data_IF_123040483924
#
_entry.id   IF_123040483924
#
_cell.length_a   1.000
_cell.length_b   1.000
_cell.length_c   1.000
_cell.angle_alpha   90.00
_cell.angle_beta   90.00
_cell.angle_gamma   90.00
#
_symmetry.space_group_name_H-M   'P 1'
#
loop_
_entity.id
_entity.type
_entity.pdbx_description
1 polymer ?
#
# COMPACT_ATOMS: atom_id res chain seq x y z
N UNK A 1 -8.74 -1.74 -24.67
CA UNK A 1 -9.04 -2.97 -24.52
C UNK A 1 -10.67 -3.12 -24.88
N UNK A 2 -11.67 -2.22 -25.08
CA UNK A 2 -13.08 -2.83 -25.72
C UNK A 2 -12.95 -3.55 -27.69
N UNK A 3 -12.05 -2.72 -28.01
CA UNK A 3 -11.24 -3.14 -29.47
C UNK A 3 -10.97 -4.41 -29.36
N UNK A 4 -9.88 -4.69 -28.64
CA UNK A 4 -9.18 -6.04 -29.04
C UNK A 4 -10.57 -7.66 -28.31
N UNK A 5 -11.40 -6.81 -27.01
CA UNK A 5 -12.47 -7.80 -26.73
C UNK A 5 -13.73 -8.21 -28.34
N UNK A 6 -13.93 -7.60 -29.11
CA UNK A 6 -14.62 -7.27 -30.37
C UNK A 6 -14.53 -8.14 -31.30
N UNK A 7 -12.79 -7.91 -31.83
CA UNK A 7 -12.29 -8.72 -32.35
C UNK A 7 -12.25 -9.82 -32.31
N UNK A 8 -11.55 -10.33 -31.32
CA UNK A 8 -11.41 -12.06 -30.62
C UNK A 8 -12.48 -12.41 -30.03
N UNK A 9 -13.85 -11.72 -29.98
CA UNK A 9 -14.94 -12.46 -29.95
C UNK A 9 -15.93 -12.54 -31.99
N UNK A 10 -15.07 -11.53 -32.32
CA UNK A 10 -16.09 -11.77 -33.63
C UNK A 10 -14.50 -12.92 -34.45
N UNK A 11 -13.56 -13.17 -34.52
CA UNK A 11 -12.50 -13.70 -34.96
C UNK A 11 -13.07 -15.57 -34.59
N UNK A 12 -13.00 -15.74 -33.12
CA UNK A 12 -12.83 -16.71 -32.46
C UNK A 12 -14.55 -16.58 -31.23
N UNK A 13 -15.78 -16.69 -31.81
CA UNK A 13 -16.92 -16.45 -30.86
C UNK A 13 -16.64 -17.19 -29.74
N UNK A 14 -16.57 -18.43 -30.00
CA UNK A 14 -17.01 -19.97 -28.58
C UNK A 14 -15.83 -19.59 -27.70
N UNK A 15 -14.76 -19.61 -28.08
CA UNK A 15 -13.49 -19.04 -27.11
C UNK A 15 -13.31 -17.65 -26.71
N UNK A 16 -13.28 -16.73 -27.78
CA UNK A 16 -13.62 -15.49 -27.43
C UNK A 16 -14.44 -15.20 -25.87
N UNK A 17 -15.77 -15.83 -26.43
CA UNK A 17 -16.89 -15.85 -25.40
C UNK A 17 -16.22 -16.52 -23.84
N UNK A 18 -16.07 -17.24 -24.08
CA UNK A 18 -15.37 -17.90 -22.60
C UNK A 18 -14.12 -17.32 -21.85
N UNK A 19 -13.57 -16.43 -22.67
CA UNK A 19 -12.14 -15.56 -22.05
C UNK A 19 -12.64 -14.86 -21.51
N UNK A 20 -13.94 -14.04 -22.60
CA UNK A 20 -13.94 -12.66 -22.37
C UNK A 20 -14.91 -13.17 -20.77
N UNK A 21 -15.84 -14.19 -20.53
CA UNK A 21 -16.59 -14.22 -19.42
C UNK A 21 -15.34 -14.27 -18.72
N UNK A 22 -13.90 -14.93 -18.34
CA UNK A 22 -13.33 -15.21 -17.28
C UNK A 22 -12.39 -13.75 -17.19
N UNK A 23 -11.88 -13.09 -18.31
CA UNK A 23 -11.22 -11.55 -18.74
C UNK A 23 -11.69 -10.62 -18.80
N UNK A 24 -12.26 -10.71 -19.45
CA UNK A 24 -12.63 -9.16 -19.82
C UNK A 24 -14.20 -8.49 -19.44
N UNK A 25 -14.79 -8.97 -18.42
CA UNK A 25 -15.75 -8.81 -16.89
C UNK A 25 -14.64 -7.91 -16.49
N UNK A 26 -15.18 -6.33 -16.20
CA UNK A 26 -14.74 -5.53 -15.11
C UNK A 26 -15.55 -5.90 -14.34
N UNK A 27 -14.67 -6.57 -13.07
CA UNK A 27 -15.74 -6.76 -11.44
C UNK A 27 -15.84 -5.22 -10.74
N UNK A 28 -15.88 -4.09 -11.21
CA UNK A 28 -15.98 -2.62 -11.02
C UNK A 28 -17.57 -2.39 -10.46
N UNK A 29 -18.09 -3.31 -10.67
CA UNK A 29 -19.65 -3.70 -10.45
C UNK A 29 -19.92 -3.87 -9.22
N UNK A 30 -19.29 -5.14 -8.67
CA UNK A 30 -19.45 -5.60 -7.60
C UNK A 30 -19.07 -4.44 -6.22
N UNK A 31 -20.48 -4.30 -5.82
CA UNK A 31 -20.14 -3.31 -4.29
C UNK A 31 -19.95 -4.11 -3.48
N UNK A 32 -18.49 -4.08 -3.09
CA UNK A 32 -18.08 -4.47 -1.99
C UNK A 32 -18.74 -4.47 -0.98
N UNK A 33 -18.54 -3.31 -0.74
CA UNK A 33 -19.04 -2.69 0.75
C UNK A 33 -20.19 -2.13 0.45
N UNK A 34 -20.90 -2.03 1.07
CA UNK A 34 -22.32 -1.53 0.84
C UNK A 34 -22.23 0.32 1.62
N UNK A 35 -22.55 0.99 0.85
CA UNK A 35 -22.37 2.46 0.99
C UNK A 35 -22.76 2.79 3.00
N UNK A 36 -23.91 2.16 2.76
CA UNK A 36 -24.23 2.55 4.61
C UNK A 36 -23.13 2.07 5.52
N UNK A 37 -22.84 0.63 5.14
CA UNK A 37 -21.42 -0.29 6.32
C UNK A 37 -20.35 0.88 6.45
N UNK A 38 -19.47 1.37 4.78
CA UNK A 38 -18.46 1.97 4.82
C UNK A 38 -18.73 3.51 5.58
N UNK A 39 -20.44 4.05 5.06
CA UNK A 39 -20.63 5.44 6.19
C UNK A 39 -20.24 5.53 7.36
N UNK A 40 -21.12 4.16 8.03
CA UNK A 40 -21.06 4.26 9.07
C UNK A 40 -19.32 3.91 9.62
N UNK A 41 -18.36 3.20 8.97
CA UNK A 41 -17.11 3.11 9.52
C UNK A 41 -16.06 4.58 9.57
N UNK A 42 -16.49 5.37 8.56
CA UNK A 42 -15.83 6.28 8.56
C UNK A 42 -16.63 7.72 9.29
N UNK A 43 -17.89 8.05 8.95
CA UNK A 43 -18.34 8.36 9.57
C UNK A 43 -18.52 9.32 11.08
N UNK A 44 -18.56 7.91 11.99
CA UNK A 44 -18.96 8.35 13.11
C UNK A 44 -17.18 8.91 14.25
N UNK A 45 -16.30 7.94 14.01
CA UNK A 45 -15.36 7.99 14.42
C UNK A 45 -14.27 9.31 13.75
N UNK A 46 -14.64 9.55 12.09
CA UNK A 46 -13.75 10.76 11.74
C UNK A 46 -15.11 12.70 11.95
N UNK A 47 -15.92 12.03 11.58
CA UNK A 47 -16.89 13.50 12.06
C UNK A 47 -16.52 14.01 13.45
N UNK A 48 -16.21 13.06 14.64
CA UNK A 48 -15.98 13.51 15.82
C UNK A 48 -14.61 14.19 15.46
N UNK A 49 -13.64 13.30 15.49
CA UNK A 49 -12.78 14.06 15.08
C UNK A 49 -12.49 15.09 13.89
N UNK A 50 -12.84 15.12 12.99
CA UNK A 50 -13.01 16.91 11.94
C UNK A 50 -13.46 17.84 12.78
N UNK A 51 -14.73 17.53 13.57
CA UNK A 51 -15.21 18.64 14.08
C UNK A 51 -14.12 19.76 15.23
N UNK A 52 -13.16 18.43 16.24
CA UNK A 52 -11.97 18.99 17.08
C UNK A 52 -10.79 19.43 15.97
N UNK A 53 -10.36 19.40 15.05
CA UNK A 53 -9.29 19.24 14.43
C UNK A 53 -9.22 20.34 12.77
N UNK A 54 -8.92 21.11 12.96
CA UNK A 54 -8.79 22.44 11.56
C UNK A 54 -7.51 22.50 11.69
N UNK A 55 -7.07 21.47 10.31
CA UNK A 55 -5.61 21.25 10.44
C UNK A 55 -5.53 22.88 9.22
N UNK A 56 -4.26 23.77 9.75
CA UNK A 56 -3.62 24.26 8.29
C UNK A 56 -3.09 23.51 7.48
N UNK A 57 -3.60 23.57 6.47
CA UNK A 57 -3.27 22.92 5.10
C UNK A 57 -1.89 23.93 4.55
N UNK A 58 -0.62 23.27 3.91
CA UNK A 58 0.14 24.25 3.01
C UNK A 58 -0.64 24.58 1.69
N UNK A 59 -0.97 25.93 1.73
CA UNK A 59 -0.93 26.41 0.33
C UNK A 59 -0.83 25.83 -1.04
N UNK A 60 0.35 25.19 -1.39
CA UNK A 60 0.77 24.86 -2.35
C UNK A 60 0.34 23.56 -2.25
N UNK A 61 -0.16 22.67 -1.63
CA UNK A 61 -0.52 21.12 -1.56
C UNK A 61 -1.86 21.16 -1.38
N UNK A 62 -2.68 22.61 -1.46
CA UNK A 62 -4.11 22.10 -0.87
C UNK A 62 -4.70 21.80 -1.54
N UNK A 63 -4.54 21.33 -3.39
CA UNK A 63 -5.31 20.52 -4.07
C UNK A 63 -5.31 19.49 -4.38
N UNK A 64 -4.06 18.85 -3.66
CA UNK A 64 -3.99 18.04 -3.36
C UNK A 64 -4.62 17.08 -2.20
N UNK A 65 -4.72 17.51 -1.23
CA UNK A 65 -5.11 17.39 -0.25
C UNK A 65 -6.48 17.08 -0.48
N UNK A 66 -7.14 18.02 -0.87
CA UNK A 66 -8.74 18.38 -0.87
C UNK A 66 -9.05 17.13 -2.21
N UNK A 67 -8.10 16.54 -2.89
CA UNK A 67 -8.45 15.77 -3.89
C UNK A 67 -8.66 14.62 -2.86
N UNK A 68 -7.86 13.90 -2.25
CA UNK A 68 -7.60 12.56 -1.48
C UNK A 68 -9.03 12.88 -0.32
N UNK A 69 -9.05 13.93 -0.02
CA UNK A 69 -10.44 14.21 1.07
C UNK A 69 -11.32 13.86 0.40
N UNK A 70 -11.37 14.48 -1.36
CA UNK A 70 -13.14 14.28 -1.91
C UNK A 70 -13.00 12.49 -2.37
N UNK A 71 -11.74 11.93 -2.89
CA UNK A 71 -12.04 10.92 -3.62
C UNK A 71 -12.12 9.71 -2.43
N UNK A 72 -11.67 9.37 -1.69
CA UNK A 72 -11.52 8.54 -0.25
C UNK A 72 -11.01 9.04 0.68
N UNK A 73 -11.87 10.37 1.03
CA UNK A 73 -11.94 10.62 2.75
C UNK A 73 -10.15 10.78 3.57
N UNK A 74 -9.38 10.82 2.62
CA UNK A 74 -8.40 10.89 3.47
C UNK A 74 -7.87 12.44 4.10
N UNK A 75 -8.20 12.34 5.62
CA UNK A 75 -7.62 13.86 5.91
C UNK A 75 -6.53 13.85 6.21
N UNK A 76 -5.81 15.02 6.17
CA UNK A 76 -4.83 15.00 6.36
C UNK A 76 -4.82 15.62 8.31
N UNK A 77 -3.39 14.72 8.89
CA UNK A 77 -3.41 14.74 10.27
C UNK A 77 -1.91 15.23 10.70
N UNK A 78 -1.84 16.43 11.88
CA UNK A 78 -1.12 17.30 11.86
C UNK A 78 -0.41 17.00 13.42
N UNK A 79 0.88 16.91 13.99
CA UNK A 79 1.25 16.37 15.21
C UNK A 79 1.73 15.17 15.12
N UNK A 80 2.42 14.55 14.06
CA UNK A 80 2.77 13.40 14.15
C UNK A 80 4.34 12.68 14.19
N UNK A 81 4.66 12.30 14.78
CA UNK A 81 6.74 11.69 14.03
C UNK A 81 6.67 10.66 13.59
N UNK A 82 7.52 10.76 12.58
CA UNK A 82 7.75 10.08 11.31
C UNK A 82 9.21 9.34 11.39
N UNK A 83 9.36 8.45 12.06
CA UNK A 83 10.65 6.98 12.05
C UNK A 83 10.94 6.35 10.67
N UNK A 84 11.83 6.78 10.15
CA UNK A 84 11.92 6.08 8.81
C UNK A 84 12.88 4.92 8.72
N UNK A 85 12.79 3.80 8.13
CA UNK A 85 13.59 2.49 8.27
C UNK A 85 13.90 2.33 6.32
N UNK A 86 15.28 2.11 6.46
CA UNK A 86 15.59 2.16 4.74
C UNK A 86 15.96 0.37 4.98
N UNK A 87 16.12 -0.47 6.21
CA UNK A 87 16.73 -1.51 5.88
C UNK A 87 15.98 -2.25 6.16
N UNK A 88 15.88 -4.01 6.04
CA UNK A 88 14.60 -4.77 7.11
C UNK A 88 15.19 -5.08 8.54
N UNK A 89 16.00 -5.08 9.03
CA UNK A 89 17.00 -5.51 10.74
C UNK A 89 16.03 -4.38 11.28
N UNK A 90 16.71 -3.13 10.37
CA UNK A 90 15.81 -2.09 11.63
C UNK A 90 14.81 -2.17 12.12
N UNK A 91 14.02 -2.41 11.04
CA UNK A 91 12.38 -2.37 10.58
C UNK A 91 11.75 -2.93 11.50
N UNK A 92 12.29 -4.61 11.62
CA UNK A 92 12.14 -6.15 11.99
C UNK A 92 12.18 -5.57 13.45
N UNK A 93 13.37 -5.04 14.09
CA UNK A 93 13.90 -4.54 15.85
C UNK A 93 12.78 -3.57 16.02
N UNK A 94 12.25 -2.40 15.66
CA UNK A 94 11.57 -1.63 15.84
C UNK A 94 9.85 -2.22 15.63
N UNK A 95 9.69 -3.26 14.67
CA UNK A 95 8.52 -3.84 14.86
C UNK A 95 8.49 -4.41 16.28
N UNK A 96 9.22 -5.62 16.60
CA UNK A 96 9.18 -6.72 17.62
C UNK A 96 9.17 -5.60 18.98
N UNK A 97 9.65 -4.38 19.06
CA UNK A 97 9.70 -3.65 20.18
C UNK A 97 8.56 -2.98 20.34
N UNK A 98 8.11 -2.36 19.38
CA UNK A 98 6.80 -1.90 19.54
C UNK A 98 5.39 -2.73 19.94
N UNK A 99 5.17 -4.19 19.00
CA UNK A 99 4.72 -5.78 19.38
C UNK A 99 5.11 -6.23 20.87
N UNK A 100 5.95 -6.22 21.07
CA UNK A 100 6.17 -6.19 23.12
C UNK A 100 5.20 -5.40 23.74
N UNK A 101 5.14 -3.87 23.76
CA UNK A 101 4.56 -3.38 24.64
C UNK A 101 2.97 -3.09 24.15
N UNK A 102 2.43 -3.67 23.10
CA UNK A 102 1.29 -3.66 22.74
C UNK A 102 0.43 -4.08 24.29
N UNK A 103 -0.60 -3.54 24.40
CA UNK A 103 -1.53 -3.09 25.73
C UNK A 103 -3.31 -4.18 25.82
N UNK A 104 -3.58 -3.55 24.11
CA UNK A 104 -4.81 -3.33 23.72
C UNK A 104 -5.29 -4.22 22.72
N UNK A 105 -4.54 -3.95 21.52
CA UNK A 105 -4.48 -5.04 20.44
C UNK A 105 -3.36 -4.29 19.46
N UNK A 106 -3.32 -5.37 18.46
CA UNK A 106 -2.73 -5.37 17.37
C UNK A 106 -3.76 -6.01 16.15
N UNK A 107 -3.32 -5.03 15.10
CA UNK A 107 -3.97 -5.09 13.92
C UNK A 107 -2.56 -5.14 13.23
N UNK A 108 -2.56 -6.12 11.89
CA UNK A 108 -1.58 -6.70 11.38
C UNK A 108 -2.23 -7.49 10.14
N UNK A 109 -1.81 -6.34 8.71
CA UNK A 109 -1.93 -6.18 7.19
C UNK A 109 -0.82 -6.80 6.94
N UNK A 110 -0.31 -8.02 5.81
CA UNK A 110 0.77 -8.18 4.88
C UNK A 110 -0.02 -8.86 3.65
N UNK A 111 1.01 -8.54 2.51
CA UNK A 111 0.66 -9.26 1.28
C UNK A 111 1.65 -10.25 1.57
N UNK A 112 2.78 -10.26 2.13
CA UNK A 112 3.70 -11.68 2.48
C UNK A 112 4.43 -11.58 3.64
N UNK A 113 3.66 -12.87 4.07
CA UNK A 113 4.23 -13.13 5.51
C UNK A 113 4.57 -15.02 5.56
N UNK A 114 5.39 -14.98 5.57
CA UNK A 114 6.11 -16.27 5.10
C UNK A 114 6.75 -17.29 6.44
N UNK A 115 6.69 -18.23 6.49
CA UNK A 115 6.94 -19.70 6.94
C UNK A 115 8.38 -19.74 7.43
N UNK A 116 9.41 -18.50 7.95
CA UNK A 116 11.15 -18.41 7.75
C UNK A 116 11.00 -17.98 9.57
N UNK A 117 12.38 -17.86 9.51
CA UNK A 117 12.77 -17.55 10.74
C UNK A 117 12.29 -15.81 10.56
N UNK A 118 12.24 -14.95 10.44
CA UNK A 118 11.42 -13.50 10.14
C UNK A 118 10.11 -13.83 10.65
N UNK A 119 9.22 -14.75 9.88
CA UNK A 119 7.76 -14.45 10.17
C UNK A 119 7.50 -15.49 11.06
N UNK A 120 8.38 -16.54 11.41
CA UNK A 120 7.79 -17.37 12.87
C UNK A 120 8.38 -16.37 14.23
N UNK A 121 9.42 -15.20 14.14
CA UNK A 121 9.65 -14.65 15.27
C UNK A 121 8.64 -13.50 15.76
N UNK A 122 7.87 -13.31 14.19
CA UNK A 122 6.59 -12.67 14.44
C UNK A 122 5.59 -13.31 14.75
N UNK A 123 5.30 -14.22 14.31
CA UNK A 123 4.14 -14.63 14.90
C UNK A 123 3.92 -15.67 16.10
N UNK A 124 5.55 -15.98 16.40
CA UNK A 124 5.42 -16.41 18.12
C UNK A 124 5.13 -14.77 19.14
N UNK A 125 5.68 -13.80 18.88
CA UNK A 125 5.28 -12.52 19.83
C UNK A 125 4.00 -12.22 19.67
N UNK A 126 3.19 -12.00 18.40
CA UNK A 126 1.74 -12.18 18.27
C UNK A 126 0.88 -13.28 19.05
N UNK A 127 1.21 -14.59 19.11
CA UNK A 127 0.96 -15.33 20.00
C UNK A 127 1.17 -15.22 21.77
N UNK A 128 2.35 -14.72 21.90
CA UNK A 128 2.65 -14.45 23.22
C UNK A 128 1.61 -13.28 23.97
N UNK A 129 1.36 -12.13 22.79
CA UNK A 129 0.71 -11.06 23.11
C UNK A 129 -0.98 -11.72 23.40
N UNK A 130 -1.45 -12.18 22.19
CA UNK A 130 -2.95 -13.24 22.43
C UNK A 130 -2.97 -14.00 23.92
N UNK A 131 -1.88 -14.15 24.35
CA UNK A 131 -1.98 -15.30 25.70
C UNK A 131 -1.89 -14.40 27.12
N UNK A 132 -1.21 -12.99 26.76
CA UNK A 132 -1.28 -11.94 27.89
C UNK A 132 -2.64 -11.24 28.01
N UNK A 133 -3.73 -11.61 26.66
CA UNK A 133 -5.23 -11.07 26.46
C UNK A 133 -5.08 -9.91 25.47
N UNK A 134 -4.36 -9.49 24.92
CA UNK A 134 -3.95 -8.19 23.83
C UNK A 134 -4.89 -9.07 22.50
N UNK A 135 -5.88 -8.44 21.70
CA UNK A 135 -6.55 -8.63 21.07
C UNK A 135 -5.81 -8.30 19.83
N UNK A 136 -5.56 -9.45 19.12
CA UNK A 136 -4.60 -9.38 17.72
C UNK A 136 -6.18 -10.19 16.63
N UNK A 137 -5.57 -9.17 15.39
CA UNK A 137 -6.27 -9.45 14.04
C UNK A 137 -5.31 -9.25 12.81
N UNK A 138 -5.03 -10.29 11.87
CA UNK A 138 -4.16 -10.60 11.05
C UNK A 138 -4.76 -10.99 9.95
N UNK A 139 -4.60 -10.10 8.82
CA UNK A 139 -5.09 -10.16 7.41
C UNK A 139 -3.43 -10.62 6.69
N UNK A 140 -3.78 -11.76 5.98
CA UNK A 140 -2.89 -12.08 5.38
C UNK A 140 -3.81 -12.41 3.52
N UNK A 141 -2.46 -11.86 2.50
CA UNK A 141 -3.28 -12.19 1.14
C UNK A 141 -2.79 -13.72 1.03
N UNK A 142 -3.67 -14.06 -0.14
CA UNK A 142 -3.96 -15.54 -0.28
C UNK A 142 -3.16 -16.05 -1.20
N UNK A 143 -2.71 -15.12 -2.16
CA UNK A 143 -1.65 -15.37 -3.05
C UNK A 143 -0.49 -15.16 -2.83
N UNK A 144 -0.04 -13.60 -2.18
CA UNK A 144 0.97 -13.51 -1.39
C UNK A 144 1.48 -14.45 -0.45
N UNK A 145 0.72 -15.44 0.15
CA UNK A 145 0.82 -16.19 1.02
C UNK A 145 0.52 -17.78 0.38
N UNK A 146 0.99 -18.33 -0.44
CA UNK A 146 0.47 -19.03 -1.55
C UNK A 146 1.23 -20.51 -1.05
N UNK A 147 2.78 -20.28 -0.69
CA UNK A 147 3.59 -21.64 -0.28
C UNK A 147 3.58 -21.38 1.23
N UNK A 148 3.15 -20.89 2.00
CA UNK A 148 2.79 -20.47 3.21
C UNK A 148 1.96 -21.77 3.75
N UNK A 149 2.94 -23.09 4.70
CA UNK A 149 1.67 -24.14 5.10
C UNK A 149 0.51 -23.52 6.03
N UNK A 150 -0.83 -23.90 5.25
CA UNK A 150 -1.95 -23.85 6.33
C UNK A 150 -1.72 -23.77 8.16
N UNK A 151 -0.60 -24.39 8.44
CA UNK A 151 -0.31 -24.90 9.98
C UNK A 151 0.47 -23.41 11.01
N UNK A 152 0.99 -22.98 9.82
CA UNK A 152 1.36 -21.42 10.23
C UNK A 152 0.41 -21.33 10.43
N UNK A 153 -0.94 -20.61 10.35
CA UNK A 153 -1.62 -19.19 10.76
C UNK A 153 -2.72 -20.75 11.44
N UNK A 154 -2.61 -21.31 11.32
CA UNK A 154 -3.62 -22.44 12.55
C UNK A 154 -3.09 -21.95 13.94
N UNK A 155 -1.81 -22.14 13.94
CA UNK A 155 -1.06 -22.34 14.87
C UNK A 155 -1.50 -21.02 15.86
N UNK A 156 -1.32 -20.02 15.13
CA UNK A 156 -1.96 -17.96 15.60
C UNK A 156 -3.52 -18.73 16.07
N UNK A 157 -4.28 -19.03 15.08
CA UNK A 157 -5.68 -19.14 15.62
C UNK A 157 -6.28 -20.11 16.52
N UNK A 158 -4.96 -21.58 17.06
CA UNK A 158 -4.94 -21.69 17.78
C UNK A 158 -4.90 -21.34 19.34
N UNK A 159 -4.23 -20.06 19.10
CA UNK A 159 -3.78 -19.35 20.45
C UNK A 159 -4.69 -18.02 20.95
N UNK A 160 -5.38 -18.09 20.04
CA UNK A 160 -6.68 -16.72 20.10
C UNK A 160 -6.73 -16.06 19.05
N UNK A 161 -5.96 -16.12 17.99
CA UNK A 161 -5.45 -14.95 17.03
C UNK A 161 -6.78 -15.12 16.40
N UNK A 162 -7.36 -13.70 15.94
CA UNK A 162 -8.57 -13.85 14.42
C UNK A 162 -7.37 -13.79 13.46
N UNK A 163 -7.10 -14.67 12.54
CA UNK A 163 -6.68 -14.45 11.07
C UNK A 163 -7.51 -15.09 10.13
N UNK A 164 -7.26 -13.96 8.75
CA UNK A 164 -7.97 -14.06 7.93
C UNK A 164 -7.19 -13.74 6.47
N UNK A 165 -7.64 -14.53 5.69
CA UNK A 165 -7.18 -14.74 4.09
C UNK A 165 -7.71 -13.61 3.23
N UNK A 166 -7.25 -12.60 3.05
CA UNK A 166 -7.97 -11.35 1.66
C UNK A 166 -7.76 -12.53 0.36
N UNK A 167 -8.93 -12.08 -0.23
CA UNK A 167 -9.60 -12.92 -1.62
C UNK A 167 -9.18 -14.38 -1.77
N UNK A 168 -9.37 -15.51 -1.05
CA UNK A 168 -9.53 -17.10 -0.90
C UNK A 168 -9.27 -17.05 -2.60
N UNK A 169 -8.23 -17.42 -3.18
CA UNK A 169 -8.29 -18.21 -4.52
C UNK A 169 -8.61 -19.81 -4.56
N UNK A 170 -9.69 -20.11 -5.12
CA UNK A 170 -10.15 -21.56 -5.06
C UNK A 170 -9.64 -22.73 -6.21
N UNK A 171 -10.06 -21.77 -7.29
CA UNK A 171 -9.29 -22.07 -8.87
C UNK A 171 -8.60 -20.81 -9.35
N UNK A 172 -7.18 -20.58 -9.33
CA UNK A 172 -6.45 -19.62 -10.25
C UNK A 172 -6.48 -19.91 -11.42
N UNK A 173 -6.72 -20.83 -12.44
CA UNK A 173 -7.17 -20.31 -13.93
C UNK A 173 -8.16 -20.17 -14.19
N UNK A 174 -9.20 -20.20 -13.45
CA UNK A 174 -10.64 -20.04 -13.51
C UNK A 174 -10.96 -18.59 -13.05
N UNK A 175 -10.86 -17.92 -12.05
CA UNK A 175 -11.02 -16.55 -11.62
C UNK A 175 -10.05 -15.01 -11.89
N UNK A 176 -10.63 -14.27 -12.12
CA UNK A 176 -10.14 -12.91 -12.27
C UNK A 176 -9.33 -12.30 -11.11
N UNK A 177 -10.35 -12.94 -9.83
CA UNK A 177 -9.74 -12.82 -8.42
C UNK A 177 -8.09 -12.57 -8.23
N UNK A 178 -7.53 -13.38 -9.20
CA UNK A 178 -6.19 -13.62 -9.18
C UNK A 178 -5.10 -11.68 -9.48
N UNK A 179 -5.92 -11.06 -10.25
CA UNK A 179 -5.56 -10.08 -10.11
C UNK A 179 -5.88 -8.89 -9.23
N UNK A 180 -6.38 -8.91 -8.43
CA UNK A 180 -7.31 -8.32 -7.36
C UNK A 180 -6.53 -8.75 -5.84
N UNK A 181 -5.63 -8.24 -5.47
CA UNK A 181 -4.69 -8.40 -4.10
C UNK A 181 -4.54 -7.08 -3.52
N UNK A 182 -4.38 -7.39 -2.04
CA UNK A 182 -3.84 -6.66 -0.90
C UNK A 182 -2.39 -6.56 -0.82
N UNK A 183 -2.48 -5.25 -1.48
CA UNK A 183 -1.13 -5.13 -1.43
C UNK A 183 -0.26 -4.36 -0.27
N UNK A 184 -0.99 -4.20 0.75
CA UNK A 184 -0.51 -3.33 2.16
C UNK A 184 0.10 -3.75 2.94
N UNK A 185 0.58 -3.16 3.86
CA UNK A 185 1.78 -3.71 4.63
C UNK A 185 1.44 -2.85 6.05
N UNK A 186 0.49 -3.02 6.78
CA UNK A 186 -0.16 -1.91 7.87
C UNK A 186 -0.05 -2.45 8.95
N UNK A 187 0.37 -2.25 10.15
CA UNK A 187 0.79 -2.40 12.08
C UNK A 187 -0.16 -1.42 12.39
N UNK A 188 -0.81 -1.81 13.03
CA UNK A 188 -1.36 -0.54 14.16
C UNK A 188 -1.57 -1.45 15.63
N UNK A 189 -0.80 -0.54 16.37
CA UNK A 189 -0.67 -0.97 18.25
C UNK A 189 -1.62 -0.14 18.71
N UNK A 190 -2.26 -0.74 19.19
CA UNK A 190 -3.08 0.12 20.40
C UNK A 190 -3.99 1.49 20.21
N UNK A 191 -3.80 1.24 18.69
CA UNK A 191 -4.24 2.76 17.85
C UNK A 191 -3.18 3.90 18.13
N UNK A 192 -1.95 4.08 18.54
CA UNK A 192 -1.01 4.62 18.96
C UNK A 192 0.01 4.69 17.74
N UNK A 193 0.71 3.56 17.46
CA UNK A 193 1.78 3.33 16.78
C UNK A 193 1.20 2.58 15.21
N UNK A 194 1.80 2.86 14.72
CA UNK A 194 1.37 2.89 12.75
C UNK A 194 2.59 2.20 12.31
N UNK A 195 2.84 1.12 11.32
CA UNK A 195 3.46 0.78 10.38
C UNK A 195 2.81 0.67 9.18
N UNK A 196 3.85 1.57 8.50
CA UNK A 196 3.52 1.38 6.78
C UNK A 196 4.78 1.45 5.76
N UNK A 197 4.46 0.39 5.05
CA UNK A 197 5.70 0.88 3.53
C UNK A 197 6.00 -0.60 2.69
N UNK A 198 7.36 -0.82 2.14
CA UNK A 198 7.38 -1.64 1.29
C UNK A 198 7.51 -2.48 1.71
N UNK A 199 7.99 -3.22 3.10
CA UNK A 199 8.69 -4.11 3.33
C UNK A 199 7.64 -5.14 3.76
N UNK A 200 7.26 -6.57 3.45
CA UNK A 200 6.79 -7.25 4.10
C UNK A 200 7.37 -8.41 5.04
N UNK A 201 7.24 -9.13 5.35
CA UNK A 201 7.68 -10.19 6.57
C UNK A 201 7.91 -11.56 6.12
N UNK A 202 9.27 -11.37 5.68
CA UNK A 202 10.43 -12.43 4.95
C UNK A 202 11.84 -12.02 5.05
N UNK A 203 12.43 -13.23 5.37
CA UNK A 203 13.74 -13.26 5.24
C UNK A 203 14.68 -12.31 4.56
N UNK A 204 13.97 -12.56 3.04
CA UNK A 204 14.97 -12.13 2.00
C UNK A 204 14.55 -10.54 2.28
N UNK A 205 13.59 -9.84 2.79
CA UNK A 205 13.79 -7.90 3.37
C UNK A 205 15.22 -8.31 4.30
N UNK A 206 15.61 -8.62 4.88
CA UNK A 206 16.47 -8.97 6.52
C UNK A 206 17.52 -8.99 5.01
N UNK A 207 18.07 -10.31 4.48
CA UNK A 207 19.23 -10.50 3.93
C UNK A 207 19.97 -10.35 2.84
N UNK A 208 18.41 -9.62 1.66
CA UNK A 208 18.60 -9.70 0.75
C UNK A 208 18.89 -10.43 -0.43
N UNK A 209 19.66 -10.78 -1.47
CA UNK A 209 20.27 -11.40 -2.85
C UNK A 209 21.66 -12.12 -1.86
N UNK A 210 22.03 -13.29 -2.89
CA UNK A 210 23.39 -13.58 -2.97
C UNK A 210 24.33 -12.38 -3.17
N UNK A 211 23.46 -11.59 -4.85
CA UNK A 211 24.04 -10.12 -5.43
C UNK A 211 24.16 -9.42 -4.63
N UNK A 212 23.10 -9.15 -3.56
CA UNK A 212 23.15 -7.43 -3.13
C UNK A 212 21.67 -7.45 -1.67
N UNK A 213 21.74 -6.24 -1.31
CA UNK A 213 20.77 -6.19 -0.22
C UNK A 213 19.57 -5.66 -1.02
N UNK A 214 18.62 -5.88 0.04
CA UNK A 214 17.59 -5.72 -0.26
C UNK A 214 17.23 -4.09 0.11
N UNK A 215 17.25 -3.25 -0.24
CA UNK A 215 16.25 -1.65 -0.34
C UNK A 215 15.37 -1.47 -0.26
N UNK A 216 14.73 -1.18 0.78
CA UNK A 216 13.25 -0.94 1.02
C UNK A 216 12.88 0.28 1.70
N UNK A 217 11.75 1.11 1.77
CA UNK A 217 11.25 1.74 2.79
C UNK A 217 10.37 1.65 3.23
N UNK A 218 9.91 1.86 4.46
CA UNK A 218 9.22 1.27 5.85
C UNK A 218 9.49 2.58 7.14
N UNK A 219 7.74 2.90 7.26
CA UNK A 219 7.78 4.23 8.11
C UNK A 219 6.99 3.56 9.65
N UNK A 220 7.49 4.38 10.72
CA UNK A 220 6.67 4.25 12.13
C UNK A 220 6.30 5.56 11.69
N UNK A 221 4.63 5.68 12.38
CA UNK A 221 4.04 6.53 12.70
C UNK A 221 4.12 6.64 14.25
N UNK A 222 3.57 7.83 14.86
CA UNK A 222 3.57 7.71 16.45
C UNK A 222 2.41 9.42 16.19
N UNK A 223 1.27 9.32 16.38
CA UNK A 223 0.28 10.35 16.12
C UNK A 223 -0.67 10.14 15.47
N UNK A 224 -1.56 11.16 15.35
CA UNK A 224 -3.32 11.04 14.83
C UNK A 224 -3.30 10.07 13.92
N UNK A 225 -2.57 10.65 12.69
CA UNK A 225 -2.47 9.82 11.52
C UNK A 225 -2.29 8.43 11.74
N UNK A 226 -2.48 7.56 12.72
CA UNK A 226 -2.55 6.01 13.02
C UNK A 226 -3.88 5.94 12.85
N UNK A 227 -5.25 6.98 13.19
CA UNK A 227 -6.09 6.67 12.76
C UNK A 227 -6.50 6.32 11.49
N UNK A 228 -5.67 6.77 10.46
CA UNK A 228 -6.18 6.98 9.09
C UNK A 228 -5.36 5.22 8.79
N UNK A 229 -4.46 4.95 9.44
CA UNK A 229 -4.32 3.35 8.97
C UNK A 229 -5.30 2.42 9.72
N UNK A 230 -5.38 2.56 10.91
CA UNK A 230 -6.45 2.12 11.71
C UNK A 230 -7.67 1.71 10.57
N UNK A 231 -8.02 3.11 10.08
CA UNK A 231 -9.62 3.05 9.02
C UNK A 231 -9.44 1.90 8.68
N UNK A 232 -8.01 1.80 7.71
CA UNK A 232 -7.87 1.26 6.09
C UNK A 232 -7.73 -0.10 6.47
N UNK A 233 -7.43 -0.44 7.46
CA UNK A 233 -7.49 -1.89 8.28
C UNK A 233 -8.84 -2.35 8.49
N UNK A 234 -9.50 -1.73 9.63
CA UNK A 234 -10.87 -1.96 9.80
C UNK A 234 -11.62 -2.44 8.27
N UNK A 235 -11.73 -1.04 7.36
CA UNK A 235 -12.13 -1.37 6.11
C UNK A 235 -11.94 -2.83 5.33
N UNK A 236 -10.80 -3.30 5.31
CA UNK A 236 -9.98 -4.41 4.89
C UNK A 236 -10.21 -5.39 5.64
N UNK A 237 -10.84 -5.23 7.18
CA UNK A 237 -11.06 -6.24 7.89
C UNK A 237 -12.62 -6.59 7.75
N UNK A 238 -13.56 -5.45 7.95
CA UNK A 238 -14.95 -5.55 7.62
C UNK A 238 -15.08 -6.27 5.74
N UNK A 239 -14.33 -6.23 5.09
CA UNK A 239 -14.14 -6.77 3.68
C UNK A 239 -14.04 -8.22 3.88
N UNK A 240 -13.38 -8.48 4.47
CA UNK A 240 -12.97 -10.60 4.91
C UNK A 240 -13.56 -11.23 5.76
N UNK A 241 -13.98 -9.77 6.39
CA UNK A 241 -14.57 -10.98 7.90
C UNK A 241 -16.12 -10.67 7.63
N UNK A 242 -16.67 -9.75 7.02
CA UNK A 242 -18.35 -9.17 7.93
C UNK A 242 -18.32 -8.60 8.69
N UNK A 243 -17.73 -8.43 9.93
CA UNK A 243 -17.96 -7.70 11.20
C UNK A 243 -17.32 -5.98 11.12
N UNK A 244 -18.50 -5.19 11.29
CA UNK A 244 -18.58 -4.00 11.05
C UNK A 244 -17.32 -3.90 12.70
N UNK A 245 -16.73 -3.63 13.03
CA UNK A 245 -15.63 -2.62 13.58
C UNK A 245 -15.40 -0.96 14.33
N UNK A 246 -16.65 -0.88 15.12
CA UNK A 246 -16.81 0.33 15.42
C UNK A 246 -16.71 1.35 16.74
N UNK A 247 -15.50 0.37 17.50
CA UNK A 247 -15.43 0.74 19.30
C UNK A 247 -14.47 1.84 19.22
N UNK A 248 -14.48 2.95 19.99
CA UNK A 248 -13.60 3.70 20.04
C UNK A 248 -12.74 4.03 20.54
N UNK A 249 -12.47 2.83 20.95
CA UNK A 249 -11.22 1.82 22.12
C UNK A 249 -10.00 1.99 20.96
N UNK A 250 -10.11 1.37 19.66
CA UNK A 250 -9.38 1.87 18.82
C UNK A 250 -8.52 3.17 17.80
N UNK A 251 -9.71 4.32 18.59
CA UNK A 251 -9.56 5.36 18.06
C UNK A 251 -9.22 6.13 19.53
N UNK A 252 -7.65 6.07 20.37
CA UNK A 252 -7.47 6.82 21.50
C UNK A 252 -7.54 8.22 21.45
N UNK A 253 -7.61 8.90 21.81
CA UNK A 253 -7.43 9.88 22.25
C UNK A 253 -5.50 10.42 22.05
N UNK A 254 -5.17 11.23 20.74
CA UNK A 254 -3.76 11.42 20.75
C UNK A 254 -3.21 12.74 20.75
N UNK A 255 -2.23 13.06 21.53
CA UNK A 255 -1.65 14.12 21.87
C UNK A 255 -0.60 14.12 20.14
N UNK A 256 0.23 15.19 20.04
CA UNK A 256 0.88 15.80 19.51
C UNK A 256 2.71 15.10 19.71
N UNK A 257 3.38 14.16 19.04
CA UNK A 257 4.59 13.59 18.82
C UNK A 257 5.61 14.02 18.38
N UNK A 258 4.92 15.04 16.93
CA UNK A 258 6.32 15.94 16.23
C UNK A 258 5.28 16.73 15.28
N UNK A 259 6.13 17.33 14.56
CA UNK A 259 5.99 18.57 13.46
C UNK A 259 5.18 18.08 12.47
N UNK A 260 4.92 16.57 11.75
CA UNK A 260 4.99 16.15 10.50
C UNK A 260 3.42 15.99 10.29
N UNK A 261 2.95 16.64 9.30
CA UNK A 261 1.53 16.74 8.41
C UNK A 261 1.32 15.17 7.68
N UNK A 262 0.25 14.27 8.10
CA UNK A 262 0.37 13.17 7.43
C UNK A 262 -1.21 13.03 6.88
N UNK A 263 -0.72 12.78 6.06
CA UNK A 263 -2.21 12.13 4.92
C UNK A 263 -2.28 10.58 4.69
N UNK A 264 -3.46 9.51 4.64
CA UNK A 264 -3.01 8.19 5.27
C UNK A 264 -3.77 8.04 3.70
N UNK A 265 -3.57 7.86 2.31
CA UNK A 265 -4.19 7.56 1.36
C UNK A 265 -4.13 6.13 0.57
N UNK A 266 -5.23 5.91 0.49
CA UNK A 266 -5.83 4.34 -0.05
C UNK A 266 -5.85 4.52 -1.28
N UNK A 267 -5.99 3.27 -1.97
CA UNK A 267 -6.47 3.16 -3.58
C UNK A 267 -7.09 1.53 -3.51
N UNK A 268 -8.58 1.84 -4.11
CA UNK A 268 -9.30 0.50 -4.16
C UNK A 268 -9.05 0.04 -5.32
N UNK A 269 -9.31 -0.94 -6.04
CA UNK A 269 -9.29 -1.71 -7.48
C UNK A 269 -10.03 -1.54 -8.01
N UNK A 270 -11.60 -1.48 -6.96
CA UNK A 270 -12.76 -1.67 -7.74
C UNK A 270 -14.01 -0.04 -7.53
N UNK A 271 -12.77 0.88 -6.69
CA UNK A 271 -12.98 2.21 -7.23
C UNK A 271 -13.63 2.73 -8.67
N UNK A 272 -14.50 3.74 -7.88
CA UNK A 272 -14.84 4.53 -9.17
C UNK A 272 -13.65 5.47 -9.70
N UNK A 273 -12.68 6.22 -9.03
CA UNK A 273 -11.23 6.45 -9.12
C UNK A 273 -10.30 5.98 -8.81
N UNK A 274 -9.21 6.75 -9.29
CA UNK A 274 -7.76 5.95 -8.96
C UNK A 274 -6.82 7.22 -8.33
N UNK A 275 -7.23 7.08 -7.04
CA UNK A 275 -6.86 7.58 -5.74
C UNK A 275 -5.52 8.08 -6.18
N UNK A 276 -4.62 7.21 -6.21
CA UNK A 276 -2.69 7.66 -5.64
C UNK A 276 -2.01 7.61 -6.84
N UNK A 277 -3.14 7.21 -8.34
CA UNK A 277 -2.70 7.70 -9.63
C UNK A 277 -2.83 9.16 -9.70
N UNK A 278 -4.03 9.53 -9.62
CA UNK A 278 -4.57 11.02 -9.79
C UNK A 278 -3.73 12.09 -8.66
N UNK A 279 -3.73 11.33 -7.67
CA UNK A 279 -2.32 11.74 -7.07
C UNK A 279 -1.13 12.23 -7.29
N UNK A 280 -0.59 11.38 -7.43
CA UNK A 280 0.50 11.68 -7.95
C UNK A 280 0.96 12.40 -9.64
N UNK A 281 -0.02 12.19 -10.15
CA UNK A 281 -0.09 13.48 -11.33
C UNK A 281 -0.41 14.62 -10.93
N UNK A 282 -1.26 15.17 -9.78
CA UNK A 282 -1.40 16.43 -9.37
C UNK A 282 -0.12 16.75 -8.79
N UNK A 283 0.34 15.60 -8.42
CA UNK A 283 2.13 16.52 -7.27
C UNK A 283 3.08 16.29 -8.09
N UNK A 284 3.52 15.54 -9.47
CA UNK A 284 4.15 15.77 -10.34
C UNK A 284 3.98 17.04 -11.51
N UNK A 285 2.60 17.06 -11.64
CA UNK A 285 2.52 18.47 -12.46
C UNK A 285 2.35 19.91 -11.76
N UNK A 286 2.13 19.33 -10.03
CA UNK A 286 2.37 20.65 -9.41
C UNK A 286 3.74 21.07 -8.85
N UNK A 287 4.60 20.04 -8.94
CA UNK A 287 6.44 20.43 -8.71
C UNK A 287 6.95 21.54 -9.32
N UNK A 288 7.59 22.35 -8.41
CA UNK A 288 7.93 23.47 -8.94
C UNK A 288 9.44 23.61 -9.45
N UNK A 289 10.34 22.99 -8.37
CA UNK A 289 11.70 22.99 -8.41
C UNK A 289 12.49 21.23 -8.80
N UNK A 290 11.91 20.21 -8.40
CA UNK A 290 12.21 18.75 -8.27
C UNK A 290 11.47 17.69 -7.84
N UNK A 291 11.21 16.95 -8.41
CA UNK A 291 10.60 15.92 -8.19
C UNK A 291 11.49 14.87 -8.44
N UNK A 292 11.68 13.98 -7.44
CA UNK A 292 12.43 12.99 -7.30
C UNK A 292 11.76 11.59 -6.83
N UNK A 293 12.08 10.26 -7.44
CA UNK A 293 10.95 9.09 -7.05
C UNK A 293 11.79 7.95 -7.38
N UNK A 294 11.44 6.76 -6.17
CA UNK A 294 11.95 5.32 -6.40
C UNK A 294 11.27 4.45 -6.56
N UNK A 295 11.23 3.14 -7.37
CA UNK A 295 10.53 2.44 -7.53
C UNK A 295 11.12 1.19 -7.97
N UNK A 296 10.52 -0.10 -7.70
CA UNK A 296 11.10 -1.06 -8.59
C UNK A 296 10.91 -1.51 -9.82
N UNK A 297 10.19 -1.09 -10.30
CA UNK A 297 9.26 -1.45 -11.60
C UNK A 297 8.43 -0.13 -12.40
N UNK A 298 9.11 0.53 -13.31
CA UNK A 298 8.31 1.48 -13.78
C UNK A 298 7.40 0.72 -15.29
N UNK A 299 6.26 0.73 -15.40
CA UNK A 299 5.60 0.52 -16.35
C UNK A 299 4.35 1.88 -16.34
N UNK A 300 4.58 2.74 -16.08
CA UNK A 300 3.31 3.75 -16.36
C UNK A 300 2.42 3.79 -17.11
N UNK A 301 1.41 4.80 -16.34
CA UNK A 301 0.31 4.44 -17.58
C UNK A 301 0.57 5.99 -18.08
N UNK A 302 -0.02 6.57 -19.71
CA UNK A 302 0.35 7.81 -20.01
C UNK A 302 -0.14 8.82 -19.02
N UNK A 303 -0.93 8.62 -18.39
CA UNK A 303 -1.32 10.05 -17.38
C UNK A 303 0.11 10.24 -16.43
N UNK A 304 0.39 9.05 -15.96
CA UNK A 304 1.78 9.94 -15.54
C UNK A 304 3.19 9.54 -16.19
N UNK A 305 2.98 8.70 -17.28
CA UNK A 305 4.30 9.15 -18.08
C UNK A 305 4.32 10.67 -18.49
N UNK A 306 3.07 11.00 -19.09
CA UNK A 306 2.74 12.22 -19.63
C UNK A 306 3.19 13.29 -18.53
N UNK A 307 2.76 13.30 -17.03
CA UNK A 307 2.76 14.27 -16.25
C UNK A 307 4.44 14.68 -16.08
N UNK A 308 5.17 13.59 -15.78
CA UNK A 308 7.04 13.62 -16.03
C UNK A 308 7.54 14.02 -17.05
N UNK A 309 6.97 13.54 -17.99
CA UNK A 309 7.68 14.33 -19.19
C UNK A 309 7.12 15.74 -19.49
N UNK A 310 6.01 16.34 -19.26
CA UNK A 310 5.17 17.78 -19.41
C UNK A 310 6.22 18.96 -18.20
N UNK A 311 6.25 17.75 -16.94
CA UNK A 311 7.28 19.02 -15.84
C UNK A 311 8.51 18.94 -16.27
N UNK A 312 8.91 18.11 -16.78
CA UNK A 312 10.44 18.24 -17.30
C UNK A 312 10.71 19.23 -18.18
N UNK A 313 9.89 18.91 -19.25
CA UNK A 313 10.18 20.15 -20.22
C UNK A 313 9.81 21.31 -19.71
N UNK A 314 8.98 21.36 -19.00
CA UNK A 314 8.91 22.94 -18.09
C UNK A 314 10.08 23.09 -17.25
N UNK A 315 11.27 22.84 -17.24
CA UNK A 315 11.94 22.88 -16.03
C UNK A 315 12.11 22.03 -15.31
N UNK A 316 11.03 21.44 -14.52
CA UNK A 316 11.39 20.78 -13.39
C UNK A 316 12.37 19.44 -13.79
N UNK A 317 13.66 19.58 -12.52
CA UNK A 317 14.02 18.39 -12.19
C UNK A 317 13.63 17.25 -11.64
N UNK A 318 13.51 16.51 -12.82
CA UNK A 318 12.76 14.47 -12.64
C UNK A 318 14.10 14.24 -12.92
N UNK A 319 13.78 13.43 -11.60
CA UNK A 319 15.16 12.25 -11.05
C UNK A 319 14.03 10.97 -10.72
N UNK A 320 14.55 9.78 -11.46
CA UNK A 320 13.49 8.31 -11.38
C UNK A 320 15.09 7.43 -10.99
N UNK A 321 14.72 6.73 -9.88
CA UNK A 321 15.65 6.05 -10.15
C UNK A 321 15.36 4.42 -9.67
N UNK A 322 15.91 3.45 -10.46
CA UNK A 322 15.57 1.61 -10.75
C UNK A 322 16.35 1.08 -9.95
N UNK A 323 16.10 -0.17 -9.73
CA UNK A 323 17.25 -1.37 -9.56
C UNK A 323 17.84 -1.42 -10.55
N UNK A 324 19.31 -1.53 -10.92
CA UNK A 324 19.94 -2.09 -11.71
C UNK A 324 19.53 -3.61 -11.88
N UNK A 325 19.60 -4.34 -11.45
CA UNK A 325 19.36 -6.04 -11.34
C UNK A 325 17.70 -5.99 -10.74
N UNK A 326 16.65 -6.50 -11.15
CA UNK A 326 15.56 -6.60 -10.91
C UNK A 326 15.10 -8.34 -10.50
N UNK A 327 14.26 -8.61 -9.44
CA UNK A 327 13.81 -9.43 -9.57
C UNK A 327 12.86 -10.57 -10.59
N UNK A 328 12.76 -10.06 -11.57
CA UNK A 328 12.25 -10.60 -12.28
C UNK A 328 12.48 -9.57 -13.88
N UNK A 329 13.35 -10.37 -14.55
CA UNK A 329 13.84 -10.01 -15.92
C UNK A 329 12.51 -9.54 -17.06
N UNK A 330 11.40 -9.63 -17.07
CA UNK A 330 10.13 -9.37 -18.06
C UNK A 330 9.82 -8.31 -17.87
N UNK A 331 9.67 -7.34 -16.40
CA UNK A 331 9.14 -6.70 -15.35
C UNK A 331 10.42 -5.43 -15.88
N UNK A 332 12.32 -5.94 -15.45
CA UNK A 332 12.70 -4.73 -16.17
C UNK A 332 13.00 -4.88 -16.87
N UNK A 333 12.79 -5.56 -18.06
CA UNK A 333 12.98 -5.08 -20.07
C UNK A 333 11.55 -4.34 -20.06
N UNK A 334 10.56 -4.73 -19.62
CA UNK A 334 9.09 -3.43 -19.62
C UNK A 334 9.86 -2.00 -19.57
N UNK A 335 9.87 -2.26 -17.78
CA UNK A 335 10.85 -0.95 -17.42
C UNK A 335 11.67 -0.30 -18.36
N UNK A 336 12.76 -0.83 -18.70
CA UNK A 336 13.56 -0.16 -19.70
C UNK A 336 13.07 0.00 -20.62
N UNK A 337 11.50 -0.47 -21.75
CA UNK A 337 11.30 -0.08 -23.15
C UNK A 337 10.22 1.60 -22.86
N UNK A 338 10.50 2.35 -21.57
CA UNK A 338 10.03 3.42 -21.02
C UNK A 338 10.85 4.50 -20.99
N UNK A 339 12.32 4.24 -20.52
CA UNK A 339 13.39 4.70 -20.44
C UNK A 339 13.69 5.79 -21.77
N UNK A 340 13.49 5.42 -23.06
CA UNK A 340 13.81 6.51 -23.79
C UNK A 340 12.82 7.71 -24.43
N UNK A 341 11.67 7.37 -23.78
CA UNK A 341 10.58 8.43 -23.39
C UNK A 341 10.76 9.85 -22.66
N UNK A 342 10.80 9.08 -21.38
CA UNK A 342 11.27 9.76 -20.31
C UNK A 342 12.37 10.61 -20.55
N UNK A 343 14.00 10.39 -21.21
CA UNK A 343 14.89 10.83 -21.53
C UNK A 343 14.82 11.63 -22.70
N UNK A 344 13.93 11.68 -23.36
CA UNK A 344 13.93 12.73 -24.45
C UNK A 344 13.42 13.60 -24.16
N UNK A 345 12.62 13.59 -22.56
CA UNK A 345 11.58 14.68 -22.12
C UNK A 345 12.87 15.63 -21.23
N UNK A 346 14.26 15.22 -20.68
CA UNK A 346 14.52 15.10 -20.08
C UNK A 346 15.31 14.75 -18.44
N UNK A 347 14.09 14.02 -18.32
CA UNK A 347 13.97 13.50 -17.19
C UNK A 347 15.82 12.31 -16.70
N UNK A 348 16.28 12.46 -16.01
CA UNK A 348 17.62 11.85 -15.21
C UNK A 348 17.40 10.74 -14.80
N UNK A 349 17.53 9.74 -15.06
CA UNK A 349 17.36 8.20 -15.14
C UNK A 349 18.68 7.69 -14.43
N UNK A 350 18.62 6.85 -13.01
CA UNK A 350 19.37 6.51 -11.75
C UNK A 350 19.30 5.15 -12.03
N UNK A 351 20.25 3.75 -11.66
CA UNK A 351 20.57 2.80 -11.57
C UNK A 351 21.06 2.95 -10.05
N UNK A 352 20.34 1.64 -9.28
CA UNK A 352 20.50 1.29 -7.81
C UNK A 352 21.68 0.19 -7.84
N UNK A 353 22.82 0.55 -7.40
CA UNK A 353 23.78 -1.28 -8.18
C UNK A 353 24.08 -1.50 -6.76
N UNK A 354 23.93 -1.40 -5.19
CA UNK A 354 24.26 -1.83 -4.26
C UNK A 354 23.17 -2.99 -3.97
N UNK A 355 22.32 -3.58 -5.08
CA UNK A 355 21.08 -4.50 -4.54
C UNK A 355 19.84 -4.36 -5.36
N UNK A 356 18.71 -4.98 -5.13
CA UNK A 356 17.40 -4.56 -5.33
C UNK A 356 16.49 -3.66 -4.56
N UNK A 357 16.57 -2.21 -5.10
CA UNK A 357 15.85 -1.53 -5.21
C UNK A 357 14.32 -1.50 -4.70
N UNK A 358 13.42 -1.58 -4.13
CA UNK A 358 12.19 -2.51 -3.83
C UNK A 358 11.44 -0.66 -3.02
N UNK A 359 12.29 0.62 -2.73
CA UNK A 359 11.36 1.46 -2.52
C UNK A 359 10.35 2.48 -3.34
N UNK A 360 9.48 2.66 -2.80
CA UNK A 360 8.01 3.11 -3.63
C UNK A 360 8.14 4.45 -2.58
N UNK A 361 9.15 5.28 -3.33
CA UNK A 361 9.12 6.56 -2.22
C UNK A 361 9.48 7.68 -3.48
N UNK A 362 8.70 8.97 -3.04
CA UNK A 362 8.88 9.99 -3.95
C UNK A 362 8.88 11.37 -2.74
N UNK A 363 9.81 12.52 -3.34
CA UNK A 363 10.06 13.54 -2.63
C UNK A 363 9.85 15.13 -3.66
N UNK A 364 9.61 15.60 -3.08
CA UNK A 364 9.14 17.22 -4.03
C UNK A 364 9.41 18.40 -3.52
N UNK A 365 10.03 19.30 -4.00
CA UNK A 365 10.30 20.86 -3.46
C UNK A 365 10.43 20.85 -1.66
N UNK A 366 11.54 20.22 -1.40
CA UNK A 366 11.37 19.92 -0.01
C UNK A 366 9.85 19.73 1.33
N UNK A 367 8.85 19.66 0.20
CA UNK A 367 7.85 19.97 1.44
C UNK A 367 7.01 18.77 1.43
N UNK A 368 6.97 18.18 0.07
CA UNK A 368 5.95 16.55 0.01
C UNK A 368 7.17 15.51 0.09
N UNK A 369 6.55 14.43 0.83
CA UNK A 369 7.25 13.03 0.88
C UNK A 369 5.86 12.34 0.91
N UNK A 370 5.99 10.70 -0.21
CA UNK A 370 5.00 10.18 0.00
C UNK A 370 6.09 8.28 0.09
N UNK A 371 5.48 7.55 0.55
CA UNK A 371 5.69 6.21 1.58
C UNK A 371 4.85 5.35 0.83
N UNK A 372 5.02 4.47 0.61
CA UNK A 372 4.00 3.40 0.72
C UNK A 372 4.29 2.00 -0.13
N UNK A 373 2.94 1.31 -0.35
CA UNK A 373 3.56 0.07 -1.21
C UNK A 373 2.81 -0.18 -2.60
N UNK A 374 2.73 0.89 -3.35
CA UNK A 374 1.98 0.98 -4.61
C UNK A 374 3.41 1.55 -5.62
N UNK A 375 4.11 0.64 -6.52
CA UNK A 375 4.82 0.86 -7.82
C UNK A 375 4.17 1.42 -8.64
N UNK A 376 5.11 2.39 -9.48
CA UNK A 376 4.89 3.17 -10.62
C UNK A 376 4.84 2.34 -11.71
N UNK A 377 3.74 1.87 -11.70
CA UNK A 377 3.00 0.35 -12.73
C UNK A 377 1.53 0.44 -13.03
N UNK A 378 1.02 0.33 -13.74
CA UNK A 378 -0.52 0.19 -14.71
C UNK A 378 -1.31 -0.95 -13.48
N UNK A 379 -0.38 -2.23 -13.08
CA UNK A 379 -1.04 -2.97 -12.24
C UNK A 379 -1.70 -2.56 -11.13
N UNK A 380 -0.23 -2.00 -10.59
CA UNK A 380 -0.93 -1.29 -8.97
C UNK A 380 -1.72 0.17 -8.97
N UNK A 381 -1.59 0.80 -10.32
CA UNK A 381 -2.53 1.60 -10.23
C UNK A 381 -4.15 1.45 -10.49
N UNK A 382 -4.42 -0.18 -11.13
CA UNK A 382 -5.62 -0.39 -11.36
C UNK A 382 -6.02 -2.12 -10.81
N UNK A 383 -5.86 -2.59 -10.36
CA UNK A 383 -5.75 -3.64 -9.52
C UNK A 383 -5.40 -3.97 -8.18
N UNK A 384 -4.59 -3.63 -7.60
CA UNK A 384 -4.38 -3.17 -6.08
C UNK A 384 -4.98 -2.29 -5.06
#
# INVERSE_FOLDING_TARGET
>A
KTMAWILILMFLPVVGLVFYFFFGRSQRREKIIGKKSYDRLLKKPMAEYLAQNCCETPKEYARLIQLFQNTNQAFPFEGNRVDIYTGGYSKLQALLRELQKARLHIHMEYYIFEDDPVGRLVRDVLIEKAREGVEVRVIYDDVGCWHVPHRFFEEMRDAGIEVRSFLKVRFPLFTSKVNYRNHRKIVVIDGRIGFIGGMNLAERYMRGFSWGIWRDTHILLEGKAVHGLQTAFLLDWYFVDRTLITASRYFPKIEAYGNSLVQIVTSEPIGPWKEIMQGLTVAISGAKKYFYMQTPYFLPTEQILGAMQTAALAGVDIRLMLPEHADNRVTHLGSCSYLADVLRAGVKVYFYKKGFLHSKLMVSDDMLSTVGSTNLDFRSFEHN
#
